data_IF_250892989512
#
_entry.id   IF_250892989512
#
_cell.length_a   1.000
_cell.length_b   1.000
_cell.length_c   1.000
_cell.angle_alpha   90.00
_cell.angle_beta   90.00
_cell.angle_gamma   90.00
#
_symmetry.space_group_name_H-M   'P 1'
#
loop_
_entity.id
_entity.type
_entity.pdbx_description
1 polymer ?
#
# COMPACT_ATOMS: atom_id res chain seq x y z
N UNK A 1 -2.17 24.37 7.31
CA UNK A 1 -4.04 24.56 6.82
C UNK A 1 -4.13 25.72 7.96
N UNK A 2 -4.41 27.02 6.82
CA UNK A 2 -5.13 28.03 8.08
C UNK A 2 -6.07 27.83 9.36
N UNK A 3 -6.99 26.51 9.08
CA UNK A 3 -7.71 26.20 10.13
C UNK A 3 -7.43 24.96 11.11
N UNK A 4 -6.52 24.16 10.91
CA UNK A 4 -5.93 23.20 11.41
C UNK A 4 -4.68 22.79 12.01
N UNK A 5 -4.41 23.02 13.56
CA UNK A 5 -3.48 23.31 14.41
C UNK A 5 -2.30 22.07 13.72
N UNK A 6 -1.08 22.57 13.42
CA UNK A 6 0.02 21.58 13.01
C UNK A 6 0.31 20.69 14.10
N UNK A 7 0.11 19.37 13.92
CA UNK A 7 0.35 17.82 14.53
C UNK A 7 1.94 18.27 15.05
N UNK A 8 1.92 18.09 16.57
CA UNK A 8 3.38 18.03 17.06
C UNK A 8 4.52 17.44 16.67
N UNK A 9 3.86 16.19 15.93
CA UNK A 9 4.81 14.82 15.30
C UNK A 9 5.15 14.72 13.86
N UNK A 10 4.61 16.31 12.85
CA UNK A 10 4.30 16.21 11.53
C UNK A 10 5.55 17.56 11.68
N UNK A 11 6.74 17.35 11.80
CA UNK A 11 7.33 18.61 10.97
C UNK A 11 7.86 18.83 10.03
N UNK A 12 7.19 18.10 8.86
CA UNK A 12 7.38 18.23 7.55
C UNK A 12 9.11 18.06 7.07
N UNK A 13 9.63 16.72 8.10
CA UNK A 13 10.81 15.79 7.72
C UNK A 13 10.72 14.82 6.69
N UNK A 14 9.23 14.09 6.46
CA UNK A 14 9.17 13.24 5.59
C UNK A 14 8.61 13.53 4.41
N UNK A 15 8.96 12.68 3.94
CA UNK A 15 8.37 12.52 2.40
C UNK A 15 7.17 12.57 2.27
N UNK A 16 6.60 14.16 1.65
CA UNK A 16 4.81 14.38 1.39
C UNK A 16 4.03 14.33 2.91
N UNK A 17 4.70 14.87 4.18
CA UNK A 17 3.96 15.23 5.29
C UNK A 17 4.00 17.03 4.63
N UNK A 18 3.32 17.30 4.90
CA UNK A 18 2.26 18.90 4.83
C UNK A 18 1.60 18.68 6.05
N UNK A 19 1.66 18.43 7.07
CA UNK A 19 0.98 19.09 8.38
C UNK A 19 -0.40 18.68 8.54
N UNK A 20 -0.95 17.40 7.69
CA UNK A 20 -2.54 17.32 7.54
C UNK A 20 -2.43 16.20 8.45
N UNK A 21 -3.45 16.27 9.95
CA UNK A 21 -3.70 15.19 9.99
C UNK A 21 -5.14 15.31 11.43
N UNK A 22 -6.21 15.53 10.63
CA UNK A 22 -7.37 16.13 10.94
C UNK A 22 -7.80 14.94 12.29
N UNK A 23 -7.69 13.68 12.85
CA UNK A 23 -8.20 12.83 13.47
C UNK A 23 -6.69 13.04 14.46
N UNK A 24 -5.64 13.69 14.05
CA UNK A 24 -4.70 13.33 15.56
C UNK A 24 -3.89 11.62 15.59
N UNK A 25 -4.28 11.22 14.74
CA UNK A 25 -3.91 9.90 14.65
C UNK A 25 -2.20 9.57 14.98
N UNK A 26 -1.27 10.78 14.37
CA UNK A 26 0.07 11.07 14.58
C UNK A 26 0.25 11.07 16.14
N UNK A 27 -0.35 11.52 16.54
CA UNK A 27 -0.23 11.99 18.36
C UNK A 27 -0.02 10.72 19.21
N UNK A 28 -0.82 9.34 18.62
CA UNK A 28 -1.47 8.31 19.55
C UNK A 28 -0.30 7.34 19.69
N UNK A 29 0.44 7.13 21.49
CA UNK A 29 0.78 6.49 21.64
C UNK A 29 0.72 5.87 22.31
N UNK A 30 -0.46 5.72 22.09
CA UNK A 30 -1.34 4.18 23.70
C UNK A 30 -1.20 3.23 22.43
N UNK A 31 -0.71 2.32 22.50
CA UNK A 31 -1.21 0.97 21.43
C UNK A 31 0.76 0.30 21.13
N UNK A 32 1.47 1.21 20.85
CA UNK A 32 2.81 0.86 20.63
C UNK A 32 2.46 1.51 18.67
N UNK A 33 1.88 2.32 18.20
CA UNK A 33 1.97 2.82 16.98
C UNK A 33 2.32 4.16 17.11
N UNK A 34 3.78 4.17 16.52
CA UNK A 34 4.36 5.05 16.44
C UNK A 34 4.04 5.67 14.68
N UNK A 35 4.92 6.72 14.49
CA UNK A 35 5.28 7.46 13.52
C UNK A 35 5.79 6.58 12.45
N UNK A 36 6.94 6.06 12.73
CA UNK A 36 7.41 4.91 12.13
C UNK A 36 6.66 4.20 11.41
N UNK A 37 5.65 3.54 12.23
CA UNK A 37 4.75 2.43 11.98
C UNK A 37 3.80 3.07 10.82
N UNK A 38 3.47 4.32 11.76
CA UNK A 38 2.44 4.75 10.70
C UNK A 38 2.96 5.01 9.11
N UNK A 39 3.82 5.51 8.69
CA UNK A 39 4.40 5.86 8.01
C UNK A 39 5.07 4.55 6.93
N UNK A 40 5.45 3.35 7.49
CA UNK A 40 5.69 1.97 7.22
C UNK A 40 3.98 1.33 6.64
N UNK A 41 2.79 1.51 7.19
CA UNK A 41 1.62 0.79 6.95
C UNK A 41 1.15 2.25 5.78
N UNK A 42 1.12 3.19 5.50
CA UNK A 42 1.17 4.18 4.08
C UNK A 42 2.01 3.62 3.26
N UNK A 43 3.18 3.54 3.44
CA UNK A 43 3.46 2.79 1.81
C UNK A 43 3.16 1.86 1.54
N UNK A 44 3.21 0.60 2.64
CA UNK A 44 2.98 -0.34 2.40
C UNK A 44 1.47 -0.40 1.83
N UNK A 45 0.07 0.23 2.40
CA UNK A 45 -1.25 0.57 1.39
C UNK A 45 -0.92 1.26 0.47
N UNK A 46 -0.29 2.11 0.18
CA UNK A 46 -0.07 2.66 -1.22
C UNK A 46 0.76 1.75 -2.09
N UNK A 47 1.49 1.45 -1.97
CA UNK A 47 2.30 0.31 -2.88
C UNK A 47 1.45 -0.65 -3.30
N UNK A 48 0.88 -1.82 -2.64
CA UNK A 48 -0.24 -2.40 -2.81
C UNK A 48 -1.49 -2.03 -3.48
N UNK A 49 -1.59 -0.90 -3.24
CA UNK A 49 -2.96 -0.09 -4.26
C UNK A 49 -2.66 0.42 -5.12
N UNK A 50 -1.29 0.54 -6.01
CA UNK A 50 -0.38 1.08 -7.09
C UNK A 50 -0.63 -0.81 -7.90
N UNK A 51 -0.40 -1.45 -7.33
CA UNK A 51 -0.76 -2.69 -8.24
C UNK A 51 -1.81 -3.21 -8.53
N UNK A 52 -2.72 -3.16 -7.12
CA UNK A 52 -4.33 -3.34 -7.69
C UNK A 52 -4.70 -2.43 -8.28
N UNK A 53 -4.73 -0.89 -8.64
CA UNK A 53 -5.13 -0.45 -9.25
C UNK A 53 -4.53 -0.87 -11.07
N UNK A 54 -3.44 -0.67 -11.09
CA UNK A 54 -3.02 -1.47 -12.19
C UNK A 54 -3.51 -2.67 -12.92
N UNK A 55 -3.62 -3.49 -12.27
CA UNK A 55 -4.24 -4.99 -11.95
C UNK A 55 -5.50 -4.85 -12.58
N UNK A 56 -6.51 -4.25 -12.04
CA UNK A 56 -8.03 -3.63 -12.86
C UNK A 56 -8.00 -3.02 -14.19
N UNK A 57 -7.01 -1.97 -14.31
CA UNK A 57 -6.87 -1.15 -15.33
C UNK A 57 -6.49 -2.22 -16.56
N UNK A 58 -5.57 -3.45 -15.90
CA UNK A 58 -5.03 -4.29 -17.18
C UNK A 58 -5.74 -5.26 -17.49
N UNK A 59 -6.91 -5.94 -16.51
CA UNK A 59 -7.78 -6.77 -16.62
C UNK A 59 -9.00 -6.13 -17.85
N UNK A 60 -9.44 -4.87 -17.60
CA UNK A 60 -9.96 -4.27 -18.41
C UNK A 60 -10.04 -3.87 -19.47
N UNK A 61 -8.86 -3.42 -19.85
CA UNK A 61 -7.89 -2.86 -20.96
C UNK A 61 -8.03 -3.86 -21.83
N UNK A 62 -6.98 -5.21 -21.47
CA UNK A 62 -6.29 -6.18 -21.97
C UNK A 62 -7.27 -7.61 -22.22
N UNK A 63 -8.12 -7.55 -20.84
CA UNK A 63 -8.58 -8.90 -20.50
C UNK A 63 -7.84 -9.67 -19.63
N UNK A 64 -8.67 -10.62 -18.99
CA UNK A 64 -7.91 -11.15 -18.14
C UNK A 64 -6.67 -12.35 -18.74
N UNK A 65 -5.86 -12.85 -17.48
CA UNK A 65 -5.00 -14.13 -18.27
C UNK A 65 -6.03 -15.41 -19.19
N UNK A 66 -5.20 -16.19 -19.65
CA UNK A 66 -6.10 -17.05 -20.28
C UNK A 66 -6.17 -18.12 -19.17
N UNK A 67 -7.68 -18.56 -19.47
CA UNK A 67 -8.03 -19.44 -18.49
C UNK A 67 -8.80 -19.04 -17.17
N UNK A 68 -8.74 -17.60 -17.24
CA UNK A 68 -9.13 -16.51 -15.88
C UNK A 68 -10.55 -16.12 -16.41
N UNK A 69 -11.67 -15.83 -15.35
CA UNK A 69 -13.10 -15.57 -15.73
C UNK A 69 -12.83 -14.27 -16.33
N UNK A 70 -13.86 -13.79 -17.61
CA UNK A 70 -13.74 -12.52 -18.05
C UNK A 70 -14.59 -11.73 -16.74
N UNK A 71 -14.42 -10.22 -17.23
CA UNK A 71 -14.81 -9.10 -16.43
C UNK A 71 -16.15 -8.90 -16.56
N UNK A 72 -16.46 -8.64 -18.11
CA UNK A 72 -17.64 -8.39 -18.83
C UNK A 72 -18.71 -7.26 -18.39
N UNK A 73 -17.72 -6.30 -18.01
CA UNK A 73 -18.57 -5.02 -17.45
C UNK A 73 -19.53 -5.48 -15.62
N UNK A 74 -18.70 -6.25 -15.13
CA UNK A 74 -18.94 -6.62 -13.85
C UNK A 74 -18.23 -6.14 -12.84
N UNK A 75 -18.89 -6.29 -11.79
CA UNK A 75 -17.36 -5.98 -10.52
C UNK A 75 -16.83 -6.98 -9.86
N UNK A 76 -15.59 -6.38 -9.56
CA UNK A 76 -14.39 -6.85 -9.34
C UNK A 76 -14.68 -8.29 -8.43
N UNK A 77 -15.32 -7.73 -7.64
CA UNK A 77 -16.03 -8.67 -6.78
C UNK A 77 -16.66 -10.16 -7.25
N UNK A 78 -17.62 -9.79 -7.72
CA UNK A 78 -18.29 -10.92 -8.56
C UNK A 78 -17.46 -11.79 -9.53
N UNK A 79 -15.98 -11.05 -9.61
CA UNK A 79 -15.22 -11.87 -11.16
C UNK A 79 -14.28 -12.77 -10.02
N UNK A 80 -14.36 -11.84 -8.96
CA UNK A 80 -13.13 -12.97 -8.14
C UNK A 80 -13.63 -13.95 -7.40
N UNK A 81 -15.37 -14.13 -6.90
CA UNK A 81 -15.83 -15.37 -6.58
C UNK A 81 -15.86 -16.31 -7.57
N UNK A 82 -16.29 -15.93 -8.85
CA UNK A 82 -16.20 -16.56 -9.89
C UNK A 82 -14.59 -17.37 -9.77
N UNK A 83 -13.53 -16.68 -10.26
CA UNK A 83 -12.34 -17.17 -10.02
C UNK A 83 -11.86 -17.69 -8.79
N UNK A 84 -12.59 -18.21 -7.84
CA UNK A 84 -12.49 -18.54 -6.55
C UNK A 84 -13.33 -20.10 -6.77
N UNK A 85 -14.08 -20.32 -7.71
CA UNK A 85 -15.17 -21.01 -7.83
C UNK A 85 -14.05 -22.20 -9.21
N UNK A 86 -13.81 -21.37 -9.79
CA UNK A 86 -13.24 -22.03 -10.40
C UNK A 86 -11.57 -22.17 -10.56
N UNK A 87 -10.57 -21.86 -9.82
CA UNK A 87 -9.44 -22.14 -9.24
C UNK A 87 -9.17 -21.82 -7.77
N UNK A 88 -9.77 -22.34 -6.93
CA UNK A 88 -9.21 -22.09 -5.56
C UNK A 88 -7.86 -22.71 -5.26
N UNK A 89 -7.32 -23.64 -5.71
CA UNK A 89 -5.78 -24.33 -5.39
C UNK A 89 -4.70 -22.66 -5.79
N UNK A 90 -4.95 -21.92 -6.95
CA UNK A 90 -4.36 -21.58 -7.30
C UNK A 90 -4.53 -20.05 -6.27
N UNK A 91 -5.45 -19.72 -6.71
CA UNK A 91 -6.16 -18.42 -5.57
C UNK A 91 -6.04 -18.52 -4.24
N UNK A 92 -5.79 -19.77 -2.98
CA UNK A 92 -5.19 -20.34 -1.90
C UNK A 92 -3.24 -20.19 -1.71
N UNK A 93 -2.88 -20.50 -2.87
CA UNK A 93 -1.59 -20.56 -3.24
C UNK A 93 -0.99 -18.87 -3.20
N UNK A 94 -1.63 -18.28 -3.84
CA UNK A 94 -1.58 -17.08 -4.03
C UNK A 94 -1.77 -16.11 -2.62
N UNK A 95 -2.43 -16.57 -1.95
CA UNK A 95 -2.85 -16.04 -0.44
C UNK A 95 -2.13 -16.32 0.75
N UNK A 96 -1.37 -17.58 0.65
CA UNK A 96 -0.26 -18.35 1.19
C UNK A 96 0.69 -17.10 1.19
N UNK A 97 1.18 -17.35 -0.04
CA UNK A 97 2.55 -16.87 -0.65
C UNK A 97 2.38 -15.25 -0.32
N UNK A 98 1.33 -14.51 -0.54
CA UNK A 98 1.13 -12.93 0.03
C UNK A 98 1.22 -12.72 1.61
N UNK A 99 0.82 -14.26 2.63
CA UNK A 99 1.06 -14.45 3.94
C UNK A 99 2.23 -14.07 4.41
N UNK A 100 2.93 -15.04 3.79
CA UNK A 100 4.46 -15.18 3.98
C UNK A 100 5.38 -14.47 3.89
N UNK A 101 5.08 -13.31 2.41
CA UNK A 101 5.78 -11.92 2.49
C UNK A 101 5.39 -10.83 3.38
N UNK A 102 3.87 -10.85 4.07
CA UNK A 102 3.57 -9.86 4.88
C UNK A 102 4.26 -10.32 6.21
N UNK A 103 4.60 -11.39 6.43
CA UNK A 103 5.16 -12.16 7.81
C UNK A 103 6.18 -11.84 7.86
N UNK A 104 7.57 -12.25 7.19
CA UNK A 104 8.59 -11.77 6.98
C UNK A 104 8.79 -10.14 6.60
N UNK A 105 8.05 -9.41 6.20
CA UNK A 105 7.99 -8.20 5.97
C UNK A 105 7.32 -7.27 7.34
N UNK A 106 6.55 -8.34 7.95
CA UNK A 106 6.22 -7.84 9.58
C UNK A 106 7.40 -8.03 10.88
N UNK A 107 8.03 -8.86 10.56
CA UNK A 107 9.20 -8.78 11.46
C UNK A 107 10.28 -8.17 10.98
N UNK A 108 10.23 -7.97 9.69
CA UNK A 108 11.33 -6.43 9.03
C UNK A 108 11.57 -5.22 9.77
N UNK A 109 9.62 -4.80 9.39
CA UNK A 109 9.47 -3.46 9.83
C UNK A 109 9.53 -3.88 11.62
N UNK A 110 9.44 -5.01 12.55
CA UNK A 110 9.63 -4.78 13.94
C UNK A 110 10.96 -4.96 14.16
N UNK A 111 12.00 -5.58 13.60
CA UNK A 111 13.20 -4.80 13.85
C UNK A 111 13.80 -4.03 13.60
N UNK A 112 13.41 -3.09 12.49
CA UNK A 112 13.62 -2.01 11.70
C UNK A 112 13.39 -0.74 12.70
N UNK A 113 11.97 -0.91 13.23
CA UNK A 113 11.41 -0.47 14.44
C UNK A 113 12.53 0.08 15.65
N UNK A 114 12.76 -1.11 16.10
CA UNK A 114 13.67 -1.61 17.58
C UNK A 114 14.92 -0.97 17.37
N UNK A 115 15.98 -1.21 16.02
CA UNK A 115 17.19 -0.91 15.94
C UNK A 115 16.96 0.70 15.60
N UNK A 116 16.05 1.39 14.72
CA UNK A 116 16.20 2.73 14.31
C UNK A 116 17.25 2.64 12.82
N UNK A 117 17.98 1.31 12.23
CA UNK A 117 18.50 1.73 11.06
C UNK A 117 18.03 1.73 9.57
N UNK A 118 17.06 1.35 9.72
CA UNK A 118 16.22 1.12 8.59
C UNK A 118 14.98 2.32 8.59
N UNK A 119 15.37 3.18 7.37
CA UNK A 119 14.18 3.89 6.86
C UNK A 119 12.84 3.50 6.49
N UNK A 120 11.28 3.70 7.04
CA UNK A 120 10.09 3.39 6.89
C UNK A 120 9.76 2.87 5.32
N UNK A 121 9.58 1.82 5.10
CA UNK A 121 9.21 1.18 3.86
C UNK A 121 10.75 0.93 2.94
N UNK A 122 11.64 1.00 3.56
CA UNK A 122 13.36 0.76 2.84
C UNK A 122 13.81 -0.82 3.32
N UNK A 123 13.62 -1.96 2.42
CA UNK A 123 13.57 -3.32 2.82
C UNK A 123 14.62 -3.48 1.36
N UNK A 124 15.19 -3.22 1.56
CA UNK A 124 16.51 -3.07 0.25
C UNK A 124 16.67 -3.65 -0.95
N UNK A 125 14.75 -3.64 -1.36
CA UNK A 125 14.60 -4.33 -2.80
C UNK A 125 14.64 -2.68 -4.22
N UNK A 126 15.97 -2.55 -4.52
CA UNK A 126 16.28 -2.08 -5.44
C UNK A 126 17.07 -2.91 -6.58
N UNK A 127 16.02 -3.58 -7.34
CA UNK A 127 16.51 -4.13 -8.32
C UNK A 127 17.30 -3.84 -9.52
N UNK A 128 16.54 -2.36 -9.70
CA UNK A 128 17.48 -1.94 -10.46
C UNK A 128 18.34 -0.12 -10.04
N UNK A 129 18.69 -1.00 -9.56
CA UNK A 129 19.89 -0.04 -9.09
C UNK A 129 19.83 2.26 -8.68
N UNK A 130 18.21 2.04 -8.45
CA UNK A 130 17.87 3.79 -8.91
C UNK A 130 18.71 4.42 -7.44
N UNK A 131 18.93 5.89 -7.89
CA UNK A 131 19.52 6.70 -6.52
C UNK A 131 18.04 6.90 -6.04
N UNK A 132 18.02 6.44 -4.88
CA UNK A 132 16.73 6.89 -4.15
C UNK A 132 16.81 8.20 -3.47
N UNK A 133 16.28 8.89 -4.46
CA UNK A 133 16.29 10.46 -4.22
C UNK A 133 14.92 11.19 -3.07
N UNK A 134 14.98 12.54 -2.55
CA UNK A 134 13.78 12.95 -1.72
C UNK A 134 12.27 12.91 -2.86
N UNK A 135 12.89 13.19 -4.40
CA UNK A 135 12.32 13.38 -5.47
C UNK A 135 11.27 12.65 -5.44
N UNK A 136 11.78 11.26 -5.53
CA UNK A 136 11.38 9.87 -5.80
C UNK A 136 10.16 9.63 -5.29
N UNK A 137 11.25 9.41 -3.69
CA UNK A 137 10.24 9.28 -2.19
C UNK A 137 8.89 9.98 -2.50
N UNK A 138 8.90 11.01 -2.78
CA UNK A 138 7.44 12.22 -2.68
C UNK A 138 6.81 11.56 -3.73
N UNK A 139 7.32 11.24 -5.14
CA UNK A 139 6.23 10.70 -6.11
C UNK A 139 6.00 9.63 -5.64
N UNK A 140 6.84 8.43 -4.70
CA UNK A 140 6.11 7.14 -4.56
C UNK A 140 4.17 7.51 -3.58
N UNK A 141 4.89 8.46 -2.75
CA UNK A 141 3.66 8.66 -1.89
C UNK A 141 2.60 9.55 -2.34
N UNK A 142 2.90 10.25 -3.59
CA UNK A 142 1.68 11.15 -3.96
C UNK A 142 1.01 9.93 -5.11
N UNK A 143 1.43 8.89 -5.69
CA UNK A 143 0.93 7.75 -6.36
C UNK A 143 0.56 7.05 -5.63
N UNK A 144 1.12 6.16 -4.41
CA UNK A 144 0.74 5.25 -3.73
C UNK A 144 -0.43 6.10 -2.71
N UNK A 145 -1.35 7.48 -2.48
CA UNK A 145 -1.83 8.07 -2.08
C UNK A 145 -3.53 7.87 -3.13
N UNK A 146 -3.02 8.70 -4.43
CA UNK A 146 -3.93 8.54 -5.29
C UNK A 146 -4.47 7.07 -6.03
N UNK A 147 -3.28 6.08 -5.92
CA UNK A 147 -3.75 4.60 -6.31
C UNK A 147 -4.84 4.09 -4.96
N UNK A 148 -4.73 4.59 -3.43
CA UNK A 148 -5.62 3.76 -2.57
C UNK A 148 -7.28 4.43 -2.92
N UNK A 149 -7.53 6.43 -2.93
CA UNK A 149 -8.63 6.07 -3.43
C UNK A 149 -9.32 5.80 -4.76
N UNK A 150 -8.24 5.09 -5.64
CA UNK A 150 -8.64 4.93 -7.05
C UNK A 150 -9.63 3.61 -7.13
N UNK A 151 -8.44 2.27 -6.09
CA UNK A 151 -8.99 1.05 -5.45
C UNK A 151 -10.51 0.94 -4.71
N UNK A 152 -10.24 2.01 -4.07
CA UNK A 152 -11.90 2.41 -3.60
C UNK A 152 -12.73 2.95 -4.36
N UNK A 153 -12.61 3.12 -5.11
CA UNK A 153 -13.42 3.61 -6.30
C UNK A 153 -13.52 2.73 -7.31
N UNK A 154 -13.03 1.64 -7.93
CA UNK A 154 -12.89 0.89 -8.34
C UNK A 154 -13.43 -0.71 -7.94
N UNK A 155 -13.34 -1.15 -6.30
CA UNK A 155 -14.39 -1.76 -5.81
C UNK A 155 -15.75 -1.61 -5.57
N UNK A 156 -16.21 -0.14 -5.72
CA UNK A 156 -17.46 0.18 -5.38
C UNK A 156 -17.83 0.16 -6.41
N UNK A 157 -17.49 0.52 -7.78
CA UNK A 157 -18.33 0.66 -9.17
C UNK A 157 -18.66 -0.62 -9.11
#
# INVERSE_FOLDING_TARGET
MPFLEQPKNLDGSMAGDVGFDPLGLSEIDDLGIDLYWLREAELKHGRVAMLAATGVIWVEGFGPLPGWPEADGRSQMDVFWDAWEEHPNAICAGIVFITAIELISGVATTMGRKTGERAPGDFGLNPLQFEITEELALKEIKHGRLAMWAVMGQIGA
#
